data_IF_071927428862
#
_entry.id   IF_071927428862
#
_cell.length_a   1.000
_cell.length_b   1.000
_cell.length_c   1.000
_cell.angle_alpha   90.00
_cell.angle_beta   90.00
_cell.angle_gamma   90.00
#
_symmetry.space_group_name_H-M   'P 1'
#
loop_
_entity.id
_entity.type
_entity.pdbx_description
1 polymer ?
#
# COMPACT_ATOMS: atom_id res chain seq x y z
N UNK A 1 -11.98 -1.94 12.25
CA UNK A 1 -11.31 -1.58 10.59
C UNK A 1 -11.01 -0.43 10.21
N UNK A 2 -12.39 0.41 9.95
CA UNK A 2 -12.32 2.00 9.78
C UNK A 2 -11.07 2.32 10.04
N UNK A 3 -10.05 2.70 11.20
CA UNK A 3 -8.70 2.83 11.35
C UNK A 3 -7.97 2.40 10.02
N UNK A 4 -8.01 1.30 10.01
CA UNK A 4 -6.62 0.53 9.26
C UNK A 4 -6.72 0.49 7.73
N UNK A 5 -8.60 0.54 6.98
CA UNK A 5 -8.98 0.72 5.60
C UNK A 5 -8.73 2.38 5.27
N UNK A 6 -9.19 3.30 6.22
CA UNK A 6 -8.07 5.03 6.31
C UNK A 6 -6.43 4.67 6.23
N UNK A 7 -6.18 4.12 6.94
CA UNK A 7 -4.32 3.92 6.69
C UNK A 7 -4.00 3.10 5.46
N UNK A 8 -4.53 2.62 4.87
CA UNK A 8 -4.40 1.70 3.95
C UNK A 8 -4.78 2.90 2.73
N UNK A 9 -5.70 3.36 2.70
CA UNK A 9 -6.41 4.53 1.24
C UNK A 9 -5.27 5.76 1.76
N UNK A 10 -4.61 6.17 3.26
CA UNK A 10 -3.83 6.85 2.89
C UNK A 10 -2.07 6.57 2.22
N UNK A 11 -1.62 5.28 2.19
CA UNK A 11 -0.07 4.84 1.47
C UNK A 11 -0.97 4.41 0.38
N UNK A 12 -2.05 4.35 -0.39
CA UNK A 12 -2.75 4.26 -1.75
C UNK A 12 -2.30 5.23 -2.23
N UNK A 13 -2.72 6.33 -1.48
CA UNK A 13 -2.62 7.90 -2.08
C UNK A 13 -1.08 8.37 -2.43
N UNK A 14 -0.29 7.99 -1.09
CA UNK A 14 1.17 8.17 -0.75
C UNK A 14 2.14 7.50 -2.16
N UNK A 15 1.39 5.75 -2.38
CA UNK A 15 2.07 5.45 -3.58
C UNK A 15 1.89 6.11 -5.09
N UNK A 16 1.26 6.47 -5.26
CA UNK A 16 0.53 7.03 -6.38
C UNK A 16 1.27 8.94 -6.91
N UNK A 17 1.52 9.57 -5.52
CA UNK A 17 2.28 10.55 -5.28
C UNK A 17 3.57 10.60 -5.68
N UNK A 18 3.90 9.42 -4.87
CA UNK A 18 5.71 9.28 -5.21
C UNK A 18 5.97 8.50 -6.50
N UNK A 19 5.27 7.44 -7.60
CA UNK A 19 5.37 7.32 -8.66
C UNK A 19 5.24 8.42 -9.61
N UNK A 20 4.04 8.72 -9.41
CA UNK A 20 4.03 10.65 -10.02
C UNK A 20 5.18 11.52 -10.44
N UNK A 21 5.93 12.12 -8.90
CA UNK A 21 6.85 12.46 -9.01
C UNK A 21 8.24 11.85 -9.52
N UNK A 22 8.25 10.33 -8.88
CA UNK A 22 9.62 9.61 -9.65
C UNK A 22 9.58 9.54 -11.28
N UNK A 23 8.55 9.46 -12.27
CA UNK A 23 7.85 9.76 -13.40
C UNK A 23 8.60 11.19 -14.18
N UNK A 24 9.01 11.69 -13.39
CA UNK A 24 9.28 13.44 -13.23
C UNK A 24 10.64 13.71 -13.46
N UNK A 25 11.28 13.00 -12.85
CA UNK A 25 12.86 12.84 -11.99
C UNK A 25 13.95 12.85 -13.74
N UNK A 26 14.15 14.05 -14.04
CA UNK A 26 14.68 13.64 -15.14
C UNK A 26 16.37 13.24 -14.69
N UNK A 27 16.96 13.60 -13.64
CA UNK A 27 18.19 12.90 -13.57
C UNK A 27 18.80 11.88 -13.14
N UNK A 28 17.45 10.70 -12.93
CA UNK A 28 16.91 9.13 -12.74
C UNK A 28 17.33 8.44 -14.73
N UNK A 29 17.98 7.42 -14.93
CA UNK A 29 17.71 6.45 -16.07
C UNK A 29 16.34 6.24 -15.70
N UNK A 30 16.06 5.34 -16.45
CA UNK A 30 14.80 3.95 -16.77
C UNK A 30 14.72 3.13 -16.03
N UNK A 31 16.39 2.53 -15.69
CA UNK A 31 16.45 1.31 -14.90
C UNK A 31 16.42 1.72 -13.55
N UNK A 32 16.79 2.70 -12.82
CA UNK A 32 16.58 3.38 -11.36
C UNK A 32 15.15 3.73 -10.94
N UNK A 33 14.73 4.29 -12.31
CA UNK A 33 13.01 4.68 -12.35
C UNK A 33 12.32 3.34 -11.81
N UNK A 34 12.41 2.04 -13.02
CA UNK A 34 11.86 1.17 -12.64
C UNK A 34 11.86 0.62 -10.96
N UNK A 35 13.47 0.58 -10.54
CA UNK A 35 13.87 0.18 -9.55
C UNK A 35 13.40 0.53 -7.87
N UNK A 36 13.62 1.88 -8.15
CA UNK A 36 12.33 2.86 -7.18
C UNK A 36 11.01 2.83 -7.01
N UNK A 37 10.47 2.57 -8.50
CA UNK A 37 9.09 2.05 -8.88
C UNK A 37 8.49 0.56 -7.71
N UNK A 38 8.85 -0.33 -8.51
CA UNK A 38 9.27 -1.82 -7.75
C UNK A 38 8.86 -1.27 -5.96
N UNK A 39 10.52 -0.64 -5.46
CA UNK A 39 10.19 -0.25 -4.13
C UNK A 39 9.09 0.22 -3.55
N UNK A 40 8.82 1.28 -4.40
CA UNK A 40 7.38 2.14 -3.78
C UNK A 40 6.07 0.76 -3.25
N UNK A 41 6.32 0.30 -4.59
CA UNK A 41 5.03 -0.43 -4.60
C UNK A 41 5.01 -1.85 -4.20
N UNK A 42 6.35 -2.21 -3.56
CA UNK A 42 6.14 -3.23 -2.45
C UNK A 42 6.24 -2.76 -0.66
N UNK A 43 6.53 -1.54 -0.74
CA UNK A 43 6.25 -0.96 0.55
C UNK A 43 4.39 -0.54 0.56
N UNK A 44 4.02 -0.18 -0.66
CA UNK A 44 2.08 -0.92 -0.15
C UNK A 44 1.40 -1.60 -0.15
N UNK A 45 2.34 -2.41 -0.90
CA UNK A 45 1.61 -4.05 -0.83
C UNK A 45 2.11 -4.49 0.54
N UNK A 46 3.13 -4.52 1.28
CA UNK A 46 2.72 -4.42 3.02
C UNK A 46 1.40 -4.03 3.50
N UNK A 47 1.10 -2.69 3.09
CA UNK A 47 0.38 -2.74 3.92
C UNK A 47 -1.45 -2.76 3.28
N UNK A 48 -1.37 -3.48 2.31
CA UNK A 48 -2.33 -4.23 1.66
C UNK A 48 -2.57 -5.92 2.91
N UNK A 49 -1.47 -6.28 3.29
CA UNK A 49 -1.26 -7.47 3.51
C UNK A 49 -1.50 -7.19 5.46
N UNK A 50 -1.52 -5.86 5.45
CA UNK A 50 -2.29 -5.53 7.25
C UNK A 50 -3.81 -5.73 7.20
N UNK A 51 -3.98 -4.69 6.19
CA UNK A 51 -5.29 -4.67 5.62
C UNK A 51 -5.78 -6.17 5.56
N UNK A 52 -5.27 -7.08 4.85
CA UNK A 52 -6.04 -8.78 4.78
C UNK A 52 -5.96 -9.37 5.90
N UNK A 53 -5.27 -9.03 6.90
CA UNK A 53 -5.25 -9.65 8.32
C UNK A 53 -6.08 -9.42 9.16
N UNK A 54 -6.25 -7.89 9.05
CA UNK A 54 -7.36 -7.17 9.64
C UNK A 54 -9.02 -7.86 9.59
N UNK A 55 -9.00 -8.00 8.01
CA UNK A 55 -10.23 -8.44 7.53
C UNK A 55 -10.83 -9.80 7.98
N UNK A 56 -9.73 -10.84 7.98
CA UNK A 56 -9.80 -12.04 8.67
C UNK A 56 -10.06 -12.15 10.08
N UNK A 57 -9.13 -11.14 11.17
CA UNK A 57 -9.68 -11.76 12.34
C UNK A 57 -11.36 -11.11 12.46
N UNK A 58 -11.92 -9.76 11.53
CA UNK A 58 -13.14 -9.64 11.88
C UNK A 58 -14.38 -10.45 11.45
N UNK A 59 -13.80 -11.77 10.40
CA UNK A 59 -14.51 -13.24 9.98
C UNK A 59 -14.28 -13.73 11.20
N UNK A 60 -13.33 -13.93 12.00
CA UNK A 60 -13.35 -14.46 13.04
C UNK A 60 -13.84 -14.52 14.19
N UNK A 61 -13.81 -12.96 14.64
CA UNK A 61 -14.80 -12.45 15.61
C UNK A 61 -16.31 -12.52 15.63
N UNK A 62 -16.63 -12.34 14.21
CA UNK A 62 -18.31 -12.20 13.47
C UNK A 62 -18.52 -14.08 13.81
N UNK A 63 -17.51 -15.15 13.43
CA UNK A 63 -18.47 -16.38 13.72
C UNK A 63 -18.27 -16.40 15.22
N UNK A 64 -17.72 -16.09 15.88
CA UNK A 64 -18.07 -16.45 17.35
C UNK A 64 -19.21 -15.55 18.33
N UNK A 65 -19.30 -14.92 17.67
CA UNK A 65 -20.82 -14.34 18.07
C UNK A 65 -21.95 -14.85 18.27
N UNK A 66 -21.68 -15.95 17.24
CA UNK A 66 -23.36 -16.96 16.58
C UNK A 66 -22.59 -17.90 17.60
#
# INVERSE_FOLDING_TARGET
MAEIDNLESEVDIIERLLISRLSKRDDLDYGLKILYRDFITMIANISDKIEDAGDEIEIIIALRKV
#
